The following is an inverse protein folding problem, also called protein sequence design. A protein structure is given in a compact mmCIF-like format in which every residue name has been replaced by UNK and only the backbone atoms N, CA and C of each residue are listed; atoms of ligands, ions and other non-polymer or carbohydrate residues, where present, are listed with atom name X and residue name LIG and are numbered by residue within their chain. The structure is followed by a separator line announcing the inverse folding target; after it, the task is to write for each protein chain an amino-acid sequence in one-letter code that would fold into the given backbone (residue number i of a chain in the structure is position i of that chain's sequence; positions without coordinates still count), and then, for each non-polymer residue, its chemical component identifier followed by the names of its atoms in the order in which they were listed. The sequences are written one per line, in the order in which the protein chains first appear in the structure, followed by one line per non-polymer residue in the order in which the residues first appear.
data_IF_747160165314
#
_entry.id   IF_747160165314
#
_cell.length_a   1.000
_cell.length_b   1.000
_cell.length_c   1.000
_cell.angle_alpha   90.00
_cell.angle_beta   90.00
_cell.angle_gamma   90.00
#
_symmetry.space_group_name_H-M   'P 1'
#
loop_
_entity.id
_entity.type
_entity.pdbx_description
1 polymer ?
#
# COMPACT_ATOMS: atom_id res chain seq x y z
N UNK A 1 -15.64 3.09 -5.99
CA UNK A 1 -15.03 4.72 -5.52
C UNK A 1 -13.83 4.76 -4.53
N UNK A 2 -14.14 3.12 -3.70
CA UNK A 2 -13.19 3.20 -2.74
C UNK A 2 -11.79 2.32 -3.37
N UNK A 3 -11.95 1.55 -4.06
CA UNK A 3 -10.81 0.49 -4.73
C UNK A 3 -10.03 1.76 -5.56
N UNK A 4 -10.66 2.65 -6.66
CA UNK A 4 -9.33 3.50 -7.51
C UNK A 4 -8.71 4.64 -6.32
N UNK A 5 -8.97 4.93 -5.01
CA UNK A 5 -8.58 5.72 -4.48
C UNK A 5 -7.31 5.18 -3.80
N UNK A 6 -7.55 3.76 -3.67
CA UNK A 6 -6.04 3.05 -3.30
C UNK A 6 -5.89 2.92 -4.89
N UNK A 7 -6.15 2.68 -6.09
CA UNK A 7 -5.47 2.66 -7.39
C UNK A 7 -4.43 3.62 -7.37
N UNK A 8 -5.37 4.82 -7.11
CA UNK A 8 -4.79 6.25 -7.36
C UNK A 8 -3.70 6.43 -6.31
N UNK A 9 -3.57 5.85 -5.49
CA UNK A 9 -2.37 6.13 -4.70
C UNK A 9 -1.02 5.18 -5.03
N UNK A 10 -1.17 3.81 -5.60
CA UNK A 10 -0.49 2.84 -5.98
C UNK A 10 0.41 3.17 -7.16
N UNK A 11 -0.86 3.81 -7.92
CA UNK A 11 -0.31 4.74 -9.33
C UNK A 11 0.59 5.71 -8.91
N UNK A 12 0.62 6.53 -8.43
CA UNK A 12 1.22 7.84 -8.52
C UNK A 12 2.42 7.46 -7.19
N UNK A 13 2.53 6.37 -6.61
CA UNK A 13 3.90 5.78 -5.76
C UNK A 13 4.72 5.12 -6.88
N UNK A 14 3.93 4.22 -8.15
CA UNK A 14 4.62 3.71 -8.60
C UNK A 14 5.40 4.15 -10.27
N UNK A 15 4.81 5.48 -10.54
CA UNK A 15 4.90 5.78 -11.90
C UNK A 15 5.03 7.52 -11.44
N UNK A 16 4.74 8.11 -10.53
CA UNK A 16 4.71 9.54 -10.69
C UNK A 16 6.00 10.02 -9.46
N UNK A 17 6.69 8.74 -9.26
CA UNK A 17 8.24 9.12 -8.25
C UNK A 17 7.52 9.81 -6.56
N UNK A 18 6.19 9.29 -6.63
CA UNK A 18 5.85 9.86 -5.06
C UNK A 18 6.97 8.87 -4.42
N UNK A 19 7.45 10.22 -3.07
CA UNK A 19 8.09 9.23 -2.03
C UNK A 19 7.59 8.54 -1.29
N UNK A 20 8.26 7.46 -0.94
CA UNK A 20 8.00 6.48 0.29
C UNK A 20 7.24 6.74 1.16
N UNK A 21 7.46 7.84 1.91
CA UNK A 21 6.93 8.25 2.93
C UNK A 21 5.62 9.51 2.88
N UNK A 22 5.33 9.66 1.69
CA UNK A 22 4.08 10.33 1.13
C UNK A 22 3.16 9.20 1.03
N UNK A 23 3.60 8.32 0.01
CA UNK A 23 2.66 7.10 -0.43
C UNK A 23 1.91 6.47 1.02
N UNK A 24 2.95 5.61 1.95
CA UNK A 24 2.68 5.04 3.03
C UNK A 24 1.49 6.05 4.31
N UNK A 25 1.98 7.38 4.12
CA UNK A 25 0.82 7.75 4.99
C UNK A 25 -0.47 8.20 4.60
N UNK A 26 -0.36 8.42 3.05
CA UNK A 26 -1.97 8.89 2.23
C UNK A 26 -2.47 7.17 2.47
N UNK A 27 -2.15 6.29 2.11
CA UNK A 27 -1.88 4.67 2.01
C UNK A 27 -2.85 4.55 4.14
N UNK A 28 -2.04 4.31 4.69
CA UNK A 28 -2.58 4.40 6.16
C UNK A 28 -3.35 5.31 5.99
N UNK A 29 -3.81 6.46 6.05
CA UNK A 29 -4.91 7.51 6.19
C UNK A 29 -6.60 6.57 5.21
N UNK A 30 -6.07 6.16 4.44
CA UNK A 30 -6.97 6.00 3.44
C UNK A 30 -7.67 4.67 3.93
N UNK A 31 -6.57 3.70 4.63
CA UNK A 31 -7.05 2.67 5.23
C UNK A 31 -7.95 3.04 6.52
N UNK A 32 -7.32 3.56 7.40
CA UNK A 32 -8.20 4.28 8.69
C UNK A 32 -9.62 4.88 8.45
N UNK A 33 -9.15 5.48 7.03
CA UNK A 33 -10.51 6.17 6.88
C UNK A 33 -11.84 5.07 6.33
N UNK A 34 -10.96 3.77 5.48
CA UNK A 34 -12.15 2.79 5.59
C UNK A 34 -12.86 2.01 6.66
N UNK A 35 -11.91 1.70 7.27
CA UNK A 35 -11.82 0.92 8.97
C UNK A 35 -12.99 1.75 9.64
N UNK A 36 -13.22 3.23 10.10
CA UNK A 36 -13.32 3.90 10.75
C UNK A 36 -14.86 4.07 10.32
N UNK A 37 -14.62 4.28 9.20
CA UNK A 37 -16.14 4.32 8.63
C UNK A 37 -17.00 2.94 8.15
N UNK A 38 -15.81 1.77 8.69
CA UNK A 38 -17.01 0.15 8.36
C UNK A 38 -17.50 0.08 6.72
N UNK A 39 -16.07 0.36 6.09
CA UNK A 39 -16.36 0.38 4.32
C UNK A 39 -16.12 -1.20 4.14
N UNK A 40 -17.06 -1.96 3.88
CA UNK A 40 -16.97 -3.31 3.21
C UNK A 40 -16.52 -3.34 1.55
N UNK A 41 -14.91 -4.04 1.87
CA UNK A 41 -14.84 -4.36 0.39
C UNK A 41 -14.85 -5.67 0.06
N UNK A 42 -14.34 -5.61 -0.91
CA UNK A 42 -14.55 -7.23 -1.55
C UNK A 42 -13.63 -8.42 -0.66
N UNK A 43 -13.86 -9.67 -0.53
CA UNK A 43 -12.80 -10.11 0.44
C UNK A 43 -11.86 -10.39 -0.51
N UNK A 44 -11.33 -10.15 -1.60
CA UNK A 44 -9.87 -10.72 -1.59
C UNK A 44 -9.49 -9.10 -2.30
N UNK A 45 -10.26 -8.15 -2.47
CA UNK A 45 -9.52 -6.89 -2.61
C UNK A 45 -9.08 -6.91 -1.05
N UNK A 46 -9.74 -6.58 0.32
CA UNK A 46 -9.66 -6.54 1.57
C UNK A 46 -8.10 -7.55 1.72
N UNK A 47 -7.78 -8.73 1.39
CA UNK A 47 -6.64 -9.25 1.48
C UNK A 47 -5.25 -8.72 1.03
N UNK A 48 -5.33 -7.88 -0.34
CA UNK A 48 -4.68 -7.65 -1.01
C UNK A 48 -4.42 -6.14 -0.39
N UNK A 49 -5.36 -5.44 0.23
CA UNK A 49 -5.11 -4.32 0.69
C UNK A 49 -4.00 -4.45 2.61
N UNK A 50 -4.73 -5.16 2.84
CA UNK A 50 -3.83 -5.88 3.88
C UNK A 50 -2.43 -6.42 4.16
N UNK A 51 -2.42 -7.00 2.85
CA UNK A 51 -0.97 -7.12 2.17
C UNK A 51 -0.21 -5.97 2.77
N UNK A 52 -1.11 -5.21 1.75
CA UNK A 52 0.21 -3.98 1.46
C UNK A 52 0.23 -2.94 2.61
N UNK A 53 -0.50 -3.09 3.28
CA UNK A 53 -0.49 -2.30 5.00
C UNK A 53 0.41 -3.29 5.30
N UNK A 54 0.44 -4.53 5.64
CA UNK A 54 1.73 -4.66 6.40
C UNK A 54 3.33 -4.76 5.79
N UNK A 55 3.15 -4.76 4.29
CA UNK A 55 4.21 -4.37 3.32
C UNK A 55 4.46 -2.24 3.86
N UNK A 56 3.83 -1.99 3.99
CA UNK A 56 3.87 -0.78 4.59
C UNK A 56 4.81 -0.51 5.60
N UNK A 57 3.83 -0.88 7.26
CA UNK A 57 4.41 -1.14 8.21
C UNK A 57 5.49 -2.00 8.09
N UNK A 58 6.22 -2.73 7.45
CA UNK A 58 7.49 -3.10 7.64
C UNK A 58 8.70 -2.09 7.24
N UNK A 59 7.92 -1.08 6.25
CA UNK A 59 9.00 -0.24 5.11
C UNK A 59 10.09 0.48 6.22
N UNK A 60 11.47 0.57 6.64
CA UNK A 60 11.98 1.28 7.56
C UNK A 60 13.30 2.04 6.26
N UNK A 61 13.43 3.25 6.52
CA UNK A 61 14.82 3.94 5.49
C UNK A 61 16.15 3.40 6.35
N UNK A 62 15.86 2.60 7.49
CA UNK A 62 17.15 2.40 8.08
C UNK A 62 17.15 1.31 8.85
N UNK A 63 17.30 -0.15 7.96
CA UNK A 63 17.30 -1.55 7.86
C UNK A 63 17.75 -1.51 9.48
N UNK A 64 17.09 -2.09 10.52
CA UNK A 64 17.51 -2.77 11.86
C UNK A 64 16.73 -3.97 12.27
N UNK A 65 16.05 -4.56 11.91
CA UNK A 65 15.42 -5.52 11.89
C UNK A 65 15.25 -6.73 10.62
N UNK A 66 14.82 -7.72 10.78
CA UNK A 66 15.13 -8.74 9.83
C UNK A 66 13.94 -8.53 9.05
N UNK A 67 12.55 -8.33 9.40
CA UNK A 67 11.16 -8.05 8.95
C UNK A 67 11.32 -6.50 8.17
N UNK A 68 12.31 -5.92 8.50
CA UNK A 68 12.30 -4.82 7.82
C UNK A 68 12.38 -4.65 6.78
N UNK A 69 11.37 -4.40 5.48
CA UNK A 69 11.63 -3.66 3.72
C UNK A 69 12.42 -2.55 3.42
N UNK A 70 13.35 -2.52 2.22
CA UNK A 70 13.78 -1.12 1.72
C UNK A 70 12.37 -0.73 0.92
N UNK A 71 13.28 0.39 0.58
CA UNK A 71 11.84 1.26 -0.56
C UNK A 71 11.97 0.43 -1.66
N UNK A 72 13.31 0.00 -2.42
CA UNK A 72 13.04 -0.84 -3.20
C UNK A 72 12.58 -2.50 -3.13
N UNK A 73 12.38 -2.92 -1.93
CA UNK A 73 11.76 -4.28 -1.75
C UNK A 73 10.24 -3.68 -1.92
N UNK A 74 9.83 -2.61 -0.60
CA UNK A 74 8.13 -2.54 -1.28
C UNK A 74 7.54 -1.89 -2.00
N UNK A 75 8.51 -0.82 -3.44
CA UNK A 75 8.14 -0.92 -4.29
C UNK A 75 7.64 -2.11 -5.49
N UNK A 76 8.50 -2.93 -5.37
CA UNK A 76 8.42 -4.24 -6.03
C UNK A 76 7.19 -4.85 -5.15
N UNK A 77 7.19 -5.30 -4.10
CA UNK A 77 5.51 -5.80 -3.83
C UNK A 77 4.53 -5.15 -4.09
N UNK A 78 4.19 -3.83 -3.97
CA UNK A 78 3.38 -2.57 -4.22
C UNK A 78 3.02 -2.98 -5.66
N UNK A 79 4.29 -2.95 -6.82
CA UNK A 79 4.15 -3.13 -8.09
C UNK A 79 3.48 -4.49 -8.41
N UNK A 80 3.85 -5.68 -8.08
CA UNK A 80 3.29 -7.21 -7.65
C UNK A 80 1.68 -7.25 -7.51
N UNK A 81 1.67 -6.26 -6.02
CA UNK A 81 0.45 -6.89 -6.17
C UNK A 81 -0.72 -6.27 -7.27
N UNK A 82 0.35 -5.19 -7.09
CA UNK A 82 -0.83 -3.86 -8.32
C UNK A 82 -1.35 -4.32 -9.33
N UNK A 83 -0.58 -5.10 -10.14
CA UNK A 83 -0.50 -6.23 -11.04
C UNK A 83 -0.83 -7.26 -10.93
N UNK A 84 -1.31 -8.18 -9.94
CA UNK A 84 -1.76 -9.25 -9.72
C UNK A 84 -3.81 -8.67 -9.88
N UNK A 85 -4.04 -7.41 -9.43
CA UNK A 85 -4.93 -6.85 -8.95
C UNK A 85 -6.18 -6.17 -10.92
N UNK A 86 -5.10 -5.52 -10.53
CA UNK A 86 -5.34 -4.51 -11.57
C UNK A 86 -4.18 -4.73 -13.16
N UNK A 87 -3.52 -5.58 -13.25
CA UNK A 87 -2.96 -5.92 -14.27
C UNK A 87 -3.66 -6.57 -15.29
#
# INVERSE_FOLDING_TARGET
MTEQKYKLLIDNYLNKGSSVEKFTNAFFQQWKHDRDNEIVHDSKFQRLIDRLFTSCDCYSENLQRPIEISETELRNEVGLLSHIWWG
#
